data_IF_832022531628
#
_entry.id   IF_832022531628
#
_cell.length_a   1.000
_cell.length_b   1.000
_cell.length_c   1.000
_cell.angle_alpha   90.00
_cell.angle_beta   90.00
_cell.angle_gamma   90.00
#
_symmetry.space_group_name_H-M   'P 1'
#
loop_
_entity.id
_entity.type
_entity.pdbx_description
1 polymer ?
#
# COMPACT_ATOMS: atom_id res chain seq x y z
N UNK A 1 0.75 -15.56 -9.79
CA UNK A 1 0.65 -15.78 -8.57
C UNK A 1 0.18 -14.54 -7.98
N UNK A 2 -1.04 -14.26 -7.15
CA UNK A 2 -1.32 -13.09 -6.70
C UNK A 2 -0.85 -13.50 -4.46
N UNK A 3 -0.79 -12.29 -4.66
CA UNK A 3 -0.45 -12.08 -3.17
C UNK A 3 -1.15 -11.02 -2.25
N UNK A 4 -2.20 -10.85 -1.37
CA UNK A 4 -3.10 -10.17 -0.85
C UNK A 4 -2.09 -9.21 -0.08
N UNK A 5 -2.59 -7.88 -0.23
CA UNK A 5 -1.79 -6.67 0.82
C UNK A 5 -2.97 -5.64 0.96
N UNK A 6 -2.89 -5.87 2.48
CA UNK A 6 -3.82 -5.11 3.49
C UNK A 6 -3.34 -3.53 3.91
N UNK A 7 -2.98 -2.45 3.59
CA UNK A 7 -2.47 -1.08 3.51
C UNK A 7 -3.94 -0.38 4.57
N UNK A 8 -3.07 0.08 5.53
CA UNK A 8 -3.80 0.27 6.55
C UNK A 8 -3.20 2.09 6.97
N UNK A 9 -4.19 3.08 6.64
CA UNK A 9 -3.44 4.62 7.24
C UNK A 9 -3.76 4.33 8.71
N UNK A 10 -2.48 5.62 9.34
CA UNK A 10 -2.60 5.81 10.64
C UNK A 10 -4.14 6.21 11.36
N UNK A 11 -4.90 6.74 10.50
CA UNK A 11 -6.36 6.98 10.84
C UNK A 11 -7.41 5.74 11.13
N UNK A 12 -7.13 4.42 10.70
CA UNK A 12 -7.31 3.17 11.05
C UNK A 12 -8.27 2.86 9.83
N UNK A 13 -8.09 3.68 8.58
CA UNK A 13 -8.68 3.66 7.25
C UNK A 13 -8.01 2.61 6.76
N UNK A 14 -8.50 1.33 6.21
CA UNK A 14 -7.44 0.52 5.32
C UNK A 14 -8.51 0.28 3.90
N UNK A 15 -7.45 -0.58 2.97
CA UNK A 15 -7.59 -1.06 1.76
C UNK A 15 -7.08 -2.70 1.55
N UNK A 16 -7.72 -3.34 0.95
CA UNK A 16 -7.02 -5.03 0.67
C UNK A 16 -6.69 -4.41 -0.84
N UNK A 17 -5.49 -5.02 -1.49
CA UNK A 17 -5.29 -5.04 -2.58
C UNK A 17 -4.61 -6.08 -3.15
N UNK A 18 -5.40 -7.20 -4.19
CA UNK A 18 -4.61 -8.42 -4.71
C UNK A 18 -4.13 -7.71 -5.96
N UNK A 19 -2.12 -8.27 -5.51
CA UNK A 19 -1.25 -7.95 -6.53
C UNK A 19 -0.31 -9.19 -7.18
N UNK A 20 -0.28 -9.00 -8.44
CA UNK A 20 0.69 -10.33 -8.72
C UNK A 20 2.04 -9.81 -8.05
N UNK A 21 2.44 -11.00 -8.09
CA UNK A 21 4.16 -10.98 -7.37
C UNK A 21 5.22 -10.34 -8.09
N UNK A 22 5.13 -9.70 -9.51
CA UNK A 22 5.83 -8.85 -10.16
C UNK A 22 5.51 -7.50 -10.32
N UNK A 23 4.25 -7.36 -9.28
CA UNK A 23 3.76 -6.01 -9.38
C UNK A 23 5.51 -4.99 -7.92
N UNK A 24 5.12 -4.10 -8.56
CA UNK A 24 6.16 -2.96 -7.76
C UNK A 24 5.73 -2.65 -6.42
N UNK A 25 6.63 -1.65 -6.08
CA UNK A 25 6.20 -1.67 -4.17
C UNK A 25 5.32 0.10 -4.72
N UNK A 26 5.66 1.19 -5.87
CA UNK A 26 5.49 1.88 -6.46
C UNK A 26 3.96 1.78 -6.91
N UNK A 27 3.80 0.81 -8.02
CA UNK A 27 2.86 0.59 -8.34
C UNK A 27 1.58 0.52 -7.42
N UNK A 28 1.51 -0.59 -6.10
CA UNK A 28 0.91 -1.28 -5.14
C UNK A 28 0.23 0.25 -4.34
N UNK A 29 1.50 1.33 -4.29
CA UNK A 29 1.46 2.26 -3.80
C UNK A 29 0.11 3.62 -4.03
N UNK A 30 0.20 3.71 -5.75
CA UNK A 30 -0.48 4.43 -6.12
C UNK A 30 -2.19 3.89 -5.89
N UNK A 31 -2.21 2.86 -6.02
CA UNK A 31 -3.82 1.85 -6.14
C UNK A 31 -4.03 2.24 -4.71
N UNK A 32 -3.28 1.65 -3.86
CA UNK A 32 -3.47 1.96 -2.43
C UNK A 32 -3.87 3.52 -2.21
N UNK A 33 -3.43 4.25 -2.93
CA UNK A 33 -4.01 5.90 -3.04
C UNK A 33 -5.09 6.22 -3.04
N UNK A 34 -5.32 5.61 -4.75
CA UNK A 34 -6.86 6.04 -5.48
C UNK A 34 -7.75 5.56 -4.47
N UNK A 35 -7.60 3.80 -4.00
CA UNK A 35 -8.80 3.34 -3.79
C UNK A 35 -8.91 4.46 -2.51
N UNK A 36 -7.87 5.06 -1.52
CA UNK A 36 -8.37 5.43 0.03
C UNK A 36 -8.55 6.50 -0.36
N UNK A 37 -8.26 7.36 -1.67
CA UNK A 37 -8.93 8.59 -2.11
C UNK A 37 -7.94 9.73 -1.09
N UNK A 38 -6.62 9.73 -1.04
CA UNK A 38 -5.93 10.34 -0.46
C UNK A 38 -4.66 10.79 -1.29
N UNK A 39 -4.04 12.20 -0.82
CA UNK A 39 -2.93 12.18 -1.71
C UNK A 39 -1.72 11.53 -1.37
N UNK A 40 -0.52 11.93 -2.59
CA UNK A 40 0.37 11.27 -2.06
C UNK A 40 1.39 11.10 -1.06
N UNK A 41 1.50 9.75 -0.58
CA UNK A 41 2.04 8.99 1.04
C UNK A 41 2.79 8.61 0.84
N UNK A 42 3.49 7.90 2.07
CA UNK A 42 4.30 6.75 2.36
C UNK A 42 4.19 5.86 2.64
N UNK A 43 4.33 4.63 2.30
CA UNK A 43 4.03 3.71 2.77
C UNK A 43 5.54 3.42 3.94
N UNK A 44 5.15 2.49 5.13
CA UNK A 44 5.18 2.63 5.97
C UNK A 44 5.20 1.03 6.74
N UNK A 45 6.40 -0.13 7.21
CA UNK A 45 5.96 -1.17 7.54
C UNK A 45 4.98 -0.93 9.29
N UNK A 46 4.96 -1.68 9.68
CA UNK A 46 4.20 -1.43 10.91
C UNK A 46 5.38 -1.39 12.23
N UNK A 47 6.47 -1.24 11.82
CA UNK A 47 7.92 -1.29 13.21
C UNK A 47 8.06 0.92 12.53
N UNK A 48 7.11 1.25 11.68
CA UNK A 48 7.64 2.81 11.37
C UNK A 48 9.21 2.86 9.73
N UNK A 49 9.27 1.83 9.74
CA UNK A 49 10.69 1.54 8.66
C UNK A 49 9.49 2.02 7.16
N UNK A 50 10.62 3.05 6.45
CA UNK A 50 9.71 3.25 5.16
C UNK A 50 10.05 1.98 4.19
N UNK A 51 9.34 1.47 3.38
CA UNK A 51 9.04 0.86 2.48
C UNK A 51 9.42 1.72 1.08
N UNK A 52 11.00 1.94 1.23
CA UNK A 52 11.01 2.32 -0.30
C UNK A 52 10.84 1.32 -1.86
N UNK A 53 10.39 1.64 -2.38
CA UNK A 53 10.37 0.61 -3.56
C UNK A 53 11.98 0.85 -4.64
#
# INVERSE_FOLDING_TARGET
MSVHVDVTLLSGRSVSIDADLTSSVAELMQEAQHLLKIGPGMLVRPSGEVLCG
#
